data_IF_129652434077
#
_entry.id   IF_129652434077
#
_cell.length_a   1.000
_cell.length_b   1.000
_cell.length_c   1.000
_cell.angle_alpha   90.00
_cell.angle_beta   90.00
_cell.angle_gamma   90.00
#
_symmetry.space_group_name_H-M   'P 1'
#
loop_
_entity.id
_entity.type
_entity.pdbx_description
1 polymer ?
#
# COMPACT_ATOMS: atom_id res chain seq x y z
N UNK A 1 2.40 1.06 -15.39
CA UNK A 1 1.04 1.05 -15.85
C UNK A 1 -0.50 0.69 -15.07
N UNK A 2 -0.73 -0.18 -14.50
CA UNK A 2 -2.00 0.33 -14.01
C UNK A 2 -2.61 1.36 -12.80
N UNK A 3 -1.31 1.57 -12.12
CA UNK A 3 -1.40 2.86 -10.97
C UNK A 3 -1.87 4.05 -12.10
N UNK A 4 -0.76 4.06 -12.89
CA UNK A 4 -0.77 5.04 -13.53
C UNK A 4 -1.92 5.23 -14.77
N UNK A 5 -2.65 4.61 -14.68
CA UNK A 5 -4.25 4.37 -15.79
C UNK A 5 -5.21 4.87 -14.22
N UNK A 6 -5.31 3.93 -13.14
CA UNK A 6 -5.99 4.33 -12.68
C UNK A 6 -5.84 5.50 -11.47
N UNK A 7 -4.37 6.81 -11.76
CA UNK A 7 -4.58 7.83 -11.87
C UNK A 7 -5.55 8.45 -12.85
N UNK A 8 -5.26 8.29 -13.79
CA UNK A 8 -6.13 8.92 -15.03
C UNK A 8 -7.82 8.49 -15.00
N UNK A 9 -7.94 7.21 -14.81
CA UNK A 9 -9.63 7.07 -14.62
C UNK A 9 -9.83 8.10 -13.15
N UNK A 10 -9.51 8.64 -12.29
CA UNK A 10 -9.52 9.23 -11.31
C UNK A 10 -9.85 10.62 -11.81
N UNK A 11 -8.91 11.22 -12.49
CA UNK A 11 -8.43 12.72 -13.32
C UNK A 11 -9.54 13.09 -13.55
N UNK A 12 -10.03 11.93 -14.71
CA UNK A 12 -10.77 12.33 -16.01
C UNK A 12 -12.09 11.75 -16.44
N UNK A 13 -12.72 11.08 -14.52
CA UNK A 13 -13.49 10.44 -14.44
C UNK A 13 -14.02 9.27 -15.28
N UNK A 14 -12.72 8.56 -16.14
CA UNK A 14 -13.23 7.41 -16.68
C UNK A 14 -13.66 6.05 -16.37
N UNK A 15 -14.41 5.38 -16.81
CA UNK A 15 -15.32 4.61 -16.26
C UNK A 15 -15.62 3.25 -17.43
N UNK A 16 -16.00 2.26 -17.33
CA UNK A 16 -16.91 1.37 -18.14
C UNK A 16 -15.82 1.41 -19.35
N UNK A 17 -16.90 1.19 -20.76
CA UNK A 17 -16.29 1.32 -22.13
C UNK A 17 -14.92 2.39 -22.39
N UNK A 18 -14.90 3.79 -21.41
CA UNK A 18 -13.93 4.47 -21.70
C UNK A 18 -12.84 3.95 -20.91
N UNK A 19 -12.81 3.82 -20.14
CA UNK A 19 -11.67 3.29 -19.47
C UNK A 19 -11.05 1.99 -19.83
N UNK A 20 -11.79 1.22 -20.37
CA UNK A 20 -11.54 0.29 -21.37
C UNK A 20 -10.84 0.75 -22.55
N UNK A 21 -11.30 1.52 -23.54
CA UNK A 21 -10.66 1.94 -24.89
C UNK A 21 -9.79 3.00 -24.67
N UNK A 22 -9.66 3.71 -23.20
CA UNK A 22 -8.09 3.85 -22.65
C UNK A 22 -7.06 3.21 -22.64
N UNK A 23 -7.17 1.79 -21.71
CA UNK A 23 -6.50 0.80 -21.44
C UNK A 23 -6.17 0.32 -22.66
N UNK A 24 -6.94 -0.11 -23.93
CA UNK A 24 -6.17 -0.55 -25.21
C UNK A 24 -5.50 0.53 -25.99
N UNK A 25 -5.74 2.02 -25.89
CA UNK A 25 -4.90 3.00 -26.47
C UNK A 25 -3.44 2.56 -26.12
N UNK A 26 -3.33 2.61 -24.96
CA UNK A 26 -2.34 2.49 -23.75
C UNK A 26 -1.74 1.10 -24.08
N UNK A 27 -2.52 -0.22 -24.61
CA UNK A 27 -1.72 -0.86 -24.73
C UNK A 27 -0.05 -1.06 -25.14
N UNK A 28 0.08 -0.89 -26.40
CA UNK A 28 1.56 -0.39 -27.01
C UNK A 28 2.32 -0.43 -25.58
N UNK A 29 1.85 0.14 -24.72
CA UNK A 29 3.17 0.88 -23.16
C UNK A 29 3.66 -0.62 -22.54
N UNK A 30 2.79 -1.79 -22.62
CA UNK A 30 3.22 -3.05 -21.74
C UNK A 30 4.23 -3.27 -22.99
N UNK A 31 5.37 -4.08 -22.52
CA UNK A 31 6.72 -4.85 -22.72
C UNK A 31 6.14 -5.60 -23.89
N UNK A 32 7.24 -6.39 -24.64
CA UNK A 32 6.43 -7.72 -25.76
C UNK A 32 5.08 -7.45 -26.85
N UNK A 33 5.29 -6.62 -27.49
CA UNK A 33 3.97 -6.68 -27.94
C UNK A 33 3.92 -7.37 -29.12
N UNK A 34 3.23 -8.51 -29.27
CA UNK A 34 3.26 -9.07 -30.55
C UNK A 34 4.15 -10.76 -30.23
N UNK A 35 4.42 -10.78 -29.04
CA UNK A 35 4.73 -12.10 -28.76
C UNK A 35 3.47 -12.90 -27.74
N UNK A 36 3.92 -14.36 -27.66
CA UNK A 36 2.50 -14.52 -26.49
C UNK A 36 2.64 -14.13 -25.56
N UNK A 37 4.52 -13.76 -24.99
CA UNK A 37 4.46 -13.00 -23.31
C UNK A 37 3.67 -11.86 -23.50
N UNK A 38 3.59 -10.88 -24.17
CA UNK A 38 3.07 -9.60 -24.18
C UNK A 38 1.48 -9.99 -24.07
N UNK A 39 1.06 -10.52 -25.08
CA UNK A 39 -0.35 -11.48 -24.73
C UNK A 39 -0.87 -11.50 -23.82
N UNK A 40 0.05 -12.83 -22.95
CA UNK A 40 -0.46 -12.74 -21.37
C UNK A 40 -0.27 -12.09 -20.71
N UNK A 41 0.65 -11.14 -20.74
CA UNK A 41 0.43 -9.87 -19.91
C UNK A 41 -0.72 -9.11 -19.82
N UNK A 42 -1.03 -9.01 -21.54
CA UNK A 42 -2.23 -8.11 -22.05
C UNK A 42 -3.37 -8.30 -21.19
N UNK A 43 -3.89 -9.36 -21.72
CA UNK A 43 -4.85 -10.32 -21.08
C UNK A 43 -4.67 -10.50 -19.61
N UNK A 44 -3.77 -9.96 -18.73
CA UNK A 44 -3.64 -10.24 -17.47
C UNK A 44 -4.22 -9.13 -16.72
N UNK A 45 -3.22 -7.79 -17.63
CA UNK A 45 -3.46 -6.19 -17.09
C UNK A 45 -4.79 -6.05 -17.30
N UNK A 46 -6.03 -6.71 -18.58
CA UNK A 46 -6.74 -6.33 -18.79
C UNK A 46 -7.96 -6.85 -18.08
N UNK A 47 -7.66 -8.03 -17.03
CA UNK A 47 -8.41 -8.38 -15.60
C UNK A 47 -8.21 -7.46 -14.82
N UNK A 48 -6.99 -6.98 -14.65
CA UNK A 48 -6.60 -5.94 -13.37
C UNK A 48 -7.42 -4.54 -13.49
N UNK A 49 -7.73 -4.16 -14.87
CA UNK A 49 -8.46 -3.01 -15.41
C UNK A 49 -9.59 -3.32 -15.14
N UNK A 50 -10.18 -4.23 -15.61
CA UNK A 50 -11.70 -4.46 -15.15
C UNK A 50 -12.21 -4.74 -13.61
N UNK A 51 -10.80 -5.26 -13.08
CA UNK A 51 -11.15 -5.18 -11.64
C UNK A 51 -11.24 -3.94 -10.63
N UNK A 52 -10.39 -3.23 -11.50
CA UNK A 52 -10.47 -1.44 -11.05
C UNK A 52 -11.34 -0.72 -11.55
N UNK A 53 -12.09 -1.24 -12.74
CA UNK A 53 -13.22 -0.36 -13.01
C UNK A 53 -14.65 -0.92 -11.83
N UNK A 54 -14.83 -2.19 -11.53
CA UNK A 54 -15.69 -2.93 -10.63
C UNK A 54 -15.43 -2.27 -9.58
N UNK A 55 -14.46 -2.07 -8.88
CA UNK A 55 -13.90 -0.96 -7.59
C UNK A 55 -14.29 0.31 -7.55
N UNK A 56 -13.41 1.03 -8.79
CA UNK A 56 -14.46 2.57 -8.84
C UNK A 56 -15.81 2.40 -9.08
N UNK A 57 -16.62 1.93 -9.68
CA UNK A 57 -17.92 1.99 -9.59
C UNK A 57 -18.75 1.75 -8.30
N UNK A 58 -17.59 1.40 -6.96
CA UNK A 58 -18.41 1.31 -5.91
C UNK A 58 -17.68 2.79 -4.87
N UNK A 59 -16.40 3.23 -4.94
CA UNK A 59 -16.00 3.56 -4.34
C UNK A 59 -16.89 4.75 -4.23
N UNK A 60 -16.26 6.08 -3.20
CA UNK A 60 -16.33 7.10 -3.20
C UNK A 60 -15.91 8.00 -4.28
N UNK A 61 -16.88 8.72 -5.17
CA UNK A 61 -16.40 9.71 -6.18
C UNK A 61 -15.22 10.71 -6.10
N UNK A 62 -15.53 11.46 -4.61
CA UNK A 62 -14.61 12.42 -3.98
C UNK A 62 -13.20 11.53 -3.66
N UNK A 63 -12.47 11.32 -4.66
CA UNK A 63 -11.17 10.81 -3.97
C UNK A 63 -9.61 11.33 -4.90
N UNK A 64 -8.62 11.66 -4.86
CA UNK A 64 -7.48 11.87 -4.98
C UNK A 64 -6.57 10.57 -5.36
N UNK A 65 -5.86 10.78 -6.05
CA UNK A 65 -5.27 9.35 -6.79
C UNK A 65 -3.17 10.07 -6.45
N UNK A 66 -2.79 9.27 -6.08
CA UNK A 66 -1.12 9.31 -6.14
C UNK A 66 -0.80 10.36 -5.14
N UNK A 67 -1.48 10.24 -4.02
CA UNK A 67 -1.12 11.94 -2.54
C UNK A 67 -0.03 11.35 -2.34
N UNK A 68 1.15 12.68 -2.43
CA UNK A 68 2.05 12.41 -1.85
C UNK A 68 1.68 13.21 -0.79
N UNK A 69 2.27 12.20 0.22
CA UNK A 69 2.20 12.35 1.83
C UNK A 69 3.72 12.86 2.51
N UNK A 70 3.85 13.47 3.24
CA UNK A 70 5.31 14.02 4.08
C UNK A 70 4.51 14.58 5.22
N UNK A 71 5.38 13.84 6.49
CA UNK A 71 4.85 14.22 7.97
C UNK A 71 6.24 14.37 8.74
N UNK A 72 6.37 14.55 9.69
CA UNK A 72 7.27 14.51 10.83
C UNK A 72 6.10 14.06 12.00
N UNK A 73 7.30 12.92 12.78
CA UNK A 73 6.32 12.30 13.84
C UNK A 73 7.27 12.47 14.82
N UNK A 74 7.14 12.33 16.30
CA UNK A 74 7.95 12.54 17.23
C UNK A 74 7.51 11.20 17.72
N UNK A 75 8.17 10.05 18.07
CA UNK A 75 8.13 8.83 18.14
C UNK A 75 8.19 8.56 20.16
N UNK A 76 7.68 8.18 20.98
CA UNK A 76 7.93 8.38 22.15
C UNK A 76 8.75 7.01 22.01
N UNK A 77 9.83 6.73 22.81
CA UNK A 77 10.75 5.68 23.44
C UNK A 77 9.95 5.09 23.61
N UNK A 78 9.35 3.59 23.09
CA UNK A 78 8.98 2.20 24.16
C UNK A 78 8.85 2.05 25.61
N UNK A 79 10.02 2.11 25.68
CA UNK A 79 9.98 1.97 27.23
C UNK A 79 10.04 3.35 28.45
N UNK A 80 9.92 4.42 27.66
CA UNK A 80 9.27 5.48 28.23
C UNK A 80 10.76 5.99 28.85
N UNK A 81 12.15 5.50 28.54
CA UNK A 81 13.43 6.19 29.37
C UNK A 81 14.13 7.29 28.59
N UNK A 82 14.29 6.69 27.32
CA UNK A 82 14.86 8.33 26.05
C UNK A 82 13.65 9.04 25.55
N UNK A 83 14.16 10.09 25.63
CA UNK A 83 13.30 11.27 24.48
C UNK A 83 12.83 10.19 23.33
N UNK A 84 11.76 11.32 22.54
CA UNK A 84 11.12 10.95 21.76
C UNK A 84 12.23 11.19 20.23
N UNK A 85 12.17 9.99 19.03
CA UNK A 85 12.81 10.11 17.87
C UNK A 85 11.96 10.53 17.08
N UNK A 86 12.65 11.98 16.73
CA UNK A 86 12.23 12.58 15.39
C UNK A 86 12.22 11.94 13.96
N UNK A 87 11.17 11.02 13.33
CA UNK A 87 10.86 10.87 12.08
C UNK A 87 10.27 11.67 11.30
N UNK A 88 11.08 11.86 9.97
CA UNK A 88 10.57 11.99 8.70
C UNK A 88 9.90 10.79 7.58
N UNK A 89 8.20 11.13 8.16
CA UNK A 89 7.53 10.14 6.50
C UNK A 89 7.38 10.28 5.26
N UNK A 90 7.64 9.95 4.49
CA UNK A 90 7.94 10.35 3.33
C UNK A 90 6.77 9.05 2.37
N UNK A 91 6.03 9.47 1.31
CA UNK A 91 5.77 8.67 0.62
C UNK A 91 4.48 8.90 -0.33
N UNK A 92 3.69 8.21 -0.92
CA UNK A 92 3.15 8.40 -2.03
C UNK A 92 1.71 6.88 -1.64
N UNK A 93 0.78 7.74 -1.76
CA UNK A 93 -0.81 6.91 -1.35
C UNK A 93 -1.98 6.87 -2.80
N UNK A 94 -1.52 5.83 -3.06
CA UNK A 94 -2.25 5.31 -4.13
C UNK A 94 -3.70 5.84 -4.45
N UNK A 95 -4.71 5.98 -3.62
CA UNK A 95 -5.58 6.70 -3.52
C UNK A 95 -6.14 6.65 -2.67
N UNK A 96 -6.59 8.48 -2.06
CA UNK A 96 -7.04 8.59 -0.61
C UNK A 96 -8.17 9.12 -0.99
N UNK A 97 -9.49 8.22 -0.90
CA UNK A 97 -10.90 8.35 -0.05
C UNK A 97 -11.73 9.65 0.81
N UNK A 98 -12.71 10.76 0.75
CA UNK A 98 -13.07 11.70 1.25
C UNK A 98 -14.09 11.20 1.41
N UNK A 99 -14.57 11.07 2.75
CA UNK A 99 -15.86 10.09 2.91
C UNK A 99 -16.90 10.76 3.70
N UNK A 100 -16.67 12.51 4.01
CA UNK A 100 -17.62 13.37 4.53
C UNK A 100 -17.98 13.92 3.34
N UNK A 101 -19.25 14.47 2.91
CA UNK A 101 -19.49 15.23 1.91
C UNK A 101 -19.10 17.09 2.45
N UNK A 102 -18.75 17.56 0.72
CA UNK A 102 -18.22 19.07 0.94
C UNK A 102 -18.61 19.91 2.09
N UNK A 103 -17.54 20.11 2.82
CA UNK A 103 -18.07 21.35 3.60
C UNK A 103 -18.80 20.43 4.87
N UNK A 104 -18.34 19.04 5.48
CA UNK A 104 -19.39 18.59 6.61
C UNK A 104 -18.43 18.94 7.81
N UNK A 105 -18.19 19.89 9.12
CA UNK A 105 -17.87 19.81 9.97
C UNK A 105 -16.59 20.91 10.40
N UNK A 106 -16.59 20.84 11.64
CA UNK A 106 -15.29 21.36 12.53
C UNK A 106 -14.28 20.70 12.49
N UNK A 107 -14.10 18.84 12.39
CA UNK A 107 -13.41 17.95 12.82
C UNK A 107 -12.72 17.83 11.57
N UNK A 108 -11.35 17.55 11.57
CA UNK A 108 -10.87 16.85 10.30
C UNK A 108 -11.40 16.43 9.45
N UNK A 109 -10.77 16.05 8.16
CA UNK A 109 -11.44 15.73 7.40
C UNK A 109 -11.22 14.37 7.36
N UNK A 110 -12.91 13.79 7.17
CA UNK A 110 -12.63 12.13 7.05
C UNK A 110 -11.92 11.67 6.08
N UNK A 111 -11.35 10.55 6.06
CA UNK A 111 -10.33 9.83 4.65
C UNK A 111 -10.46 8.53 4.98
N UNK A 112 -10.04 7.48 4.00
CA UNK A 112 -9.63 6.20 3.87
C UNK A 112 -8.65 6.06 2.97
N UNK A 113 -7.42 5.44 2.98
CA UNK A 113 -6.23 4.83 2.37
C UNK A 113 -6.16 3.90 1.76
N UNK A 114 -6.09 4.14 0.80
CA UNK A 114 -6.10 2.76 -0.55
C UNK A 114 -5.41 2.73 -0.86
N UNK A 115 -4.46 1.20 -1.03
CA UNK A 115 -3.34 0.70 -1.71
C UNK A 115 -3.47 -0.50 -2.63
N UNK A 116 -3.50 0.09 -3.87
CA UNK A 116 -3.48 -1.16 -4.99
C UNK A 116 -2.60 -2.26 -5.09
N UNK A 117 -3.10 -3.28 -5.43
CA UNK A 117 -1.85 -4.31 -5.40
C UNK A 117 -2.26 -4.88 -6.53
N UNK A 118 -0.87 -4.88 -7.83
CA UNK A 118 -1.05 -5.49 -8.53
C UNK A 118 -0.46 -6.98 -8.81
N UNK A 119 0.09 -7.51 -7.62
CA UNK A 119 0.81 -8.96 -7.38
C UNK A 119 0.07 -9.60 -6.92
N UNK A 120 0.13 -10.98 -6.94
CA UNK A 120 -1.04 -12.25 -6.88
C UNK A 120 -1.02 -12.49 -5.42
N UNK A 121 -0.25 -11.85 -4.45
CA UNK A 121 0.48 -12.33 -3.15
C UNK A 121 -0.80 -12.39 -2.28
N UNK A 122 -1.35 -12.60 -1.32
CA UNK A 122 -1.89 -12.68 -0.01
C UNK A 122 -1.25 -12.01 1.00
N UNK A 123 -1.52 -11.28 1.54
CA UNK A 123 -0.76 -10.64 2.73
C UNK A 123 -1.53 -11.19 3.80
N UNK A 124 -0.37 -12.16 4.58
CA UNK A 124 -0.81 -12.63 6.20
C UNK A 124 -1.29 -12.10 6.77
N UNK A 125 -1.34 -10.77 6.90
CA UNK A 125 -2.09 -10.05 8.22
C UNK A 125 -2.44 -8.61 7.57
N UNK A 126 -3.73 -8.75 6.49
CA UNK A 126 -3.51 -7.20 5.97
C UNK A 126 -3.96 -6.47 7.27
N UNK A 127 -4.47 -6.82 8.28
CA UNK A 127 -4.96 -5.58 9.38
C UNK A 127 -4.00 -5.02 9.72
N UNK A 128 -2.64 -5.93 10.00
CA UNK A 128 -1.52 -5.14 10.53
C UNK A 128 -0.79 -4.96 9.22
N UNK A 129 -1.03 -4.19 8.40
CA UNK A 129 -0.14 -3.43 6.98
C UNK A 129 0.68 -2.28 6.93
N UNK A 130 2.31 -2.38 7.34
CA UNK A 130 2.96 -1.74 7.58
C UNK A 130 2.72 -0.14 6.88
N UNK A 131 2.95 -0.23 5.31
CA UNK A 131 2.57 0.61 4.60
C UNK A 131 1.38 1.87 4.91
N UNK A 132 0.27 0.72 4.63
CA UNK A 132 -1.05 1.45 5.61
C UNK A 132 -0.83 1.96 7.29
N UNK A 133 -0.41 1.36 7.92
CA UNK A 133 -0.17 1.97 9.29
C UNK A 133 0.82 3.64 8.55
N UNK A 134 1.67 2.85 8.41
CA UNK A 134 2.46 4.35 8.73
C UNK A 134 1.81 5.75 7.37
N UNK A 135 1.02 5.31 6.50
CA UNK A 135 0.39 6.62 6.11
C UNK A 135 -0.73 7.02 6.58
N UNK A 136 -1.31 5.91 7.70
CA UNK A 136 -2.32 6.51 8.61
C UNK A 136 -1.71 7.25 9.55
N UNK A 137 -0.36 7.08 9.94
CA UNK A 137 -0.25 7.72 11.21
C UNK A 137 0.16 9.43 10.30
N UNK A 138 0.86 9.03 9.67
CA UNK A 138 1.05 10.41 8.54
C UNK A 138 0.45 11.36 8.43
N UNK A 139 -0.92 11.08 8.00
CA UNK A 139 -2.17 11.70 7.40
C UNK A 139 -2.64 12.01 8.64
N UNK A 140 -2.59 11.42 9.91
CA UNK A 140 -3.15 11.83 11.73
C UNK A 140 -2.20 13.24 11.82
N UNK A 141 -1.20 13.05 11.84
CA UNK A 141 -0.13 14.15 11.93
C UNK A 141 -0.47 15.59 11.31
N UNK A 142 -0.67 15.37 10.48
CA UNK A 142 -1.60 16.07 9.14
C UNK A 142 -2.89 16.85 9.49
N UNK A 143 -3.71 16.11 10.98
CA UNK A 143 -4.99 16.81 10.75
C UNK A 143 -6.01 16.08 10.07
N UNK A 144 -5.72 15.13 8.91
CA UNK A 144 -6.56 14.25 9.29
C UNK A 144 -7.59 13.00 9.79
N UNK A 145 -8.54 12.76 9.63
CA UNK A 145 -9.26 11.27 10.62
C UNK A 145 -9.18 10.44 9.59
N UNK A 146 -8.65 9.56 9.80
CA UNK A 146 -8.30 8.33 9.09
C UNK A 146 -9.03 6.92 9.26
N UNK A 147 -10.79 6.64 9.00
CA UNK A 147 -11.29 5.93 9.44
C UNK A 147 -11.54 4.67 8.56
N UNK A 148 -10.19 4.42 7.86
CA UNK A 148 -9.74 3.01 7.66
C UNK A 148 -9.03 3.51 6.79
N UNK A 149 -8.23 1.82 6.46
CA UNK A 149 -7.38 1.91 5.11
C UNK A 149 -7.43 0.25 4.56
N UNK A 150 -7.48 0.11 2.91
CA UNK A 150 -7.33 -1.37 2.53
C UNK A 150 -7.23 -1.40 1.35
N UNK A 151 -6.62 -2.71 1.02
CA UNK A 151 -5.49 -3.62 0.19
C UNK A 151 -7.15 -3.48 -1.02
N UNK A 152 -6.54 -3.02 -2.39
CA UNK A 152 -7.33 -3.55 -3.23
C UNK A 152 -6.33 -4.49 -4.39
N UNK A 153 -7.09 -5.54 -4.31
CA UNK A 153 -6.22 -6.28 -4.82
C UNK A 153 -6.33 -6.88 -6.26
N UNK A 154 -5.97 -6.02 -6.97
CA UNK A 154 -6.30 -6.31 -8.76
C UNK A 154 -5.57 -7.55 -9.32
N UNK A 155 -4.46 -7.51 -8.58
CA UNK A 155 -3.86 -8.85 -9.21
C UNK A 155 -3.93 -10.14 -8.98
N UNK A 156 -5.30 -10.37 -8.25
CA UNK A 156 -5.54 -11.60 -7.62
C UNK A 156 -6.86 -12.26 -8.35
N UNK A 157 -7.05 -13.18 -8.75
CA UNK A 157 -8.69 -13.27 -9.14
C UNK A 157 -9.20 -13.92 -8.11
N UNK A 158 -10.45 -13.18 -7.96
CA UNK A 158 -11.86 -13.55 -6.78
C UNK A 158 -11.68 -14.81 -6.91
N UNK A 159 -12.39 -15.17 -6.12
CA UNK A 159 -12.87 -16.86 -5.63
C UNK A 159 -13.86 -16.95 -6.70
N UNK A 160 -14.59 -18.52 -7.36
CA UNK A 160 -15.19 -18.47 -8.36
C UNK A 160 -16.66 -17.70 -8.16
N UNK A 161 -17.11 -17.61 -7.08
CA UNK A 161 -18.79 -17.67 -6.14
C UNK A 161 -19.07 -15.63 -6.34
N UNK A 162 -17.72 -15.39 -6.56
CA UNK A 162 -17.44 -13.53 -6.75
C UNK A 162 -16.93 -12.80 -8.08
N UNK A 163 -17.53 -13.63 -8.65
CA UNK A 163 -16.95 -13.08 -10.17
C UNK A 163 -17.01 -11.55 -10.80
N UNK A 164 -16.48 -10.27 -10.97
CA UNK A 164 -16.41 -9.12 -11.14
C UNK A 164 -16.87 -8.60 -9.82
N UNK A 165 -16.66 -8.73 -8.76
CA UNK A 165 -16.55 -8.05 -7.62
C UNK A 165 -14.49 -8.22 -6.95
N UNK A 166 -14.00 -6.99 -7.03
CA UNK A 166 -12.97 -6.40 -6.29
C UNK A 166 -12.58 -7.39 -4.96
N UNK A 167 -11.76 -7.80 -5.13
CA UNK A 167 -10.95 -8.61 -4.04
C UNK A 167 -10.53 -7.84 -2.81
N UNK A 168 -11.30 -6.88 -2.19
CA UNK A 168 -10.94 -5.96 -1.34
C UNK A 168 -10.63 -7.11 0.42
N UNK A 169 -9.74 -6.55 0.91
CA UNK A 169 -9.44 -7.32 1.63
C UNK A 169 -10.74 -6.72 2.42
N UNK A 170 -11.16 -7.71 3.36
CA UNK A 170 -12.40 -7.45 4.21
C UNK A 170 -12.15 -6.23 4.75
N UNK A 171 -13.99 -5.58 4.71
CA UNK A 171 -13.77 -4.60 5.54
C UNK A 171 -14.06 -4.48 7.27
N UNK A 172 -12.63 -4.58 7.66
CA UNK A 172 -12.42 -4.64 9.21
C UNK A 172 -10.75 -5.77 9.00
N UNK A 173 -10.13 -5.85 7.82
CA UNK A 173 -9.37 -5.76 7.50
C UNK A 173 -8.64 -4.25 7.42
N UNK A 174 -8.80 -3.56 7.55
CA UNK A 174 -8.45 -2.08 8.14
C UNK A 174 -8.12 -2.09 9.17
N UNK A 175 -6.90 -1.48 8.87
CA UNK A 175 -5.82 -1.13 10.09
C UNK A 175 -6.25 -1.27 11.31
N UNK A 176 -6.03 -2.73 11.89
CA UNK A 176 -6.48 -2.43 13.43
C UNK A 176 -5.78 -1.05 14.31
N UNK A 177 -6.80 -0.08 15.04
CA UNK A 177 -5.98 1.00 15.36
C UNK A 177 -5.85 0.52 16.80
N UNK A 178 -6.28 -0.49 17.11
CA UNK A 178 -6.28 -1.17 18.70
C UNK A 178 -4.61 -1.08 19.25
N UNK A 179 -4.51 -0.32 20.44
CA UNK A 179 -3.23 -1.14 20.92
C UNK A 179 -2.78 -2.47 21.24
N UNK A 180 -1.12 -2.77 20.96
CA UNK A 180 -1.31 -4.15 20.86
C UNK A 180 -2.12 -4.42 22.44
N UNK A 181 -2.78 -5.82 22.58
CA UNK A 181 -2.89 -6.10 23.80
C UNK A 181 -2.46 -6.37 25.17
N UNK A 182 -1.42 -7.22 24.27
CA UNK A 182 -0.55 -7.07 25.93
C UNK A 182 0.55 -6.30 26.23
N UNK A 183 0.50 -5.10 25.66
CA UNK A 183 1.29 -3.98 25.57
C UNK A 183 0.91 -2.92 26.14
N UNK A 184 -0.40 -2.70 25.85
CA UNK A 184 -1.01 -1.34 25.31
C UNK A 184 -0.74 -0.53 24.18
N UNK A 185 0.08 -1.04 23.85
CA UNK A 185 1.21 -0.17 22.74
C UNK A 185 0.43 0.48 21.45
N UNK A 186 0.67 1.51 20.52
CA UNK A 186 0.43 1.61 19.25
C UNK A 186 0.91 0.77 18.15
N UNK A 187 0.98 -0.25 17.95
CA UNK A 187 1.98 -1.60 17.36
C UNK A 187 2.24 -0.54 15.73
N UNK A 188 2.07 0.38 15.29
CA UNK A 188 2.30 1.04 14.04
C UNK A 188 3.56 1.81 14.44
N UNK A 189 2.81 2.81 15.53
CA UNK A 189 4.13 3.65 16.27
C UNK A 189 5.27 2.83 16.51
N UNK A 190 5.17 1.86 17.51
CA UNK A 190 6.52 0.84 17.79
C UNK A 190 7.24 0.42 16.69
N UNK A 191 6.36 -0.26 15.27
CA UNK A 191 7.24 -0.37 14.24
C UNK A 191 8.11 0.69 13.76
N UNK A 192 7.71 1.29 13.54
CA UNK A 192 8.09 2.98 12.80
C UNK A 192 9.20 3.27 14.33
N UNK A 193 9.18 3.46 14.68
CA UNK A 193 10.23 3.03 16.09
C UNK A 193 11.40 2.25 15.93
N UNK A 194 11.13 1.15 15.81
CA UNK A 194 12.16 0.49 15.76
C UNK A 194 12.58 0.37 14.01
N UNK A 195 11.84 0.44 13.56
CA UNK A 195 12.32 1.06 11.80
C UNK A 195 13.80 2.13 11.64
N UNK A 196 12.55 3.32 12.63
CA UNK A 196 14.03 4.38 12.34
C UNK A 196 15.22 3.76 13.65
N UNK A 197 15.12 3.47 14.39
CA UNK A 197 16.63 3.09 15.13
C UNK A 197 17.55 2.46 14.55
N UNK A 198 16.94 1.27 13.85
CA UNK A 198 17.48 0.33 12.95
C UNK A 198 18.24 1.27 11.60
N UNK A 199 17.60 1.73 11.06
CA UNK A 199 17.99 2.62 9.54
C UNK A 199 18.56 4.27 10.05
N UNK A 200 18.62 4.32 11.52
CA UNK A 200 19.68 5.17 12.15
C UNK A 200 20.92 4.64 12.94
N UNK A 201 21.37 3.72 13.28
CA UNK A 201 22.24 2.33 13.80
C UNK A 201 23.19 2.90 13.09
N UNK A 202 24.76 2.64 13.54
CA UNK A 202 25.46 2.79 13.01
C UNK A 202 26.07 1.17 12.90
N UNK A 203 25.06 0.40 13.14
CA UNK A 203 25.20 -0.93 12.54
C UNK A 203 24.46 -1.47 12.02
N UNK A 204 23.84 -1.69 10.48
CA UNK A 204 22.97 -2.75 9.72
C UNK A 204 23.27 -4.03 10.37
N UNK A 205 22.52 -4.69 10.54
CA UNK A 205 22.43 -6.00 11.27
C UNK A 205 21.18 -6.86 9.72
N UNK A 206 21.66 -7.96 8.90
CA UNK A 206 20.92 -8.61 8.59
C UNK A 206 20.07 -9.56 9.30
N UNK A 207 18.88 -9.42 8.84
CA UNK A 207 17.83 -10.41 9.38
C UNK A 207 17.49 -11.41 8.78
N UNK A 208 17.17 -12.78 8.70
CA UNK A 208 16.47 -13.48 8.15
C UNK A 208 14.78 -13.93 8.36
N UNK A 209 14.46 -13.72 7.21
CA UNK A 209 12.63 -14.31 7.24
C UNK A 209 12.38 -14.21 5.24
N UNK A 210 11.21 -14.77 5.41
CA UNK A 210 10.72 -14.77 3.74
C UNK A 210 10.90 -14.23 2.78
N UNK A 211 11.27 -13.22 3.09
CA UNK A 211 12.23 -12.07 2.25
C UNK A 211 13.43 -12.07 1.12
N UNK A 212 13.78 -13.23 2.04
CA UNK A 212 15.39 -13.74 1.88
C UNK A 212 15.08 -14.71 0.77
N UNK A 213 13.94 -15.55 0.33
CA UNK A 213 13.70 -16.07 -0.76
C UNK A 213 14.04 -15.37 -2.15
N UNK A 214 13.36 -13.92 -2.30
CA UNK A 214 13.82 -13.18 -2.86
C UNK A 214 14.44 -11.74 -3.34
N UNK A 215 15.50 -11.99 -1.90
CA UNK A 215 16.58 -10.83 -2.08
C UNK A 215 17.49 -10.34 -3.01
N UNK A 216 17.00 -9.72 -3.90
CA UNK A 216 18.71 -9.49 -4.82
C UNK A 216 19.55 -9.22 -4.05
N UNK A 217 20.14 -8.98 -2.63
CA UNK A 217 21.78 -8.89 -2.25
C UNK A 217 21.43 -10.29 -1.33
N UNK A 218 21.09 -11.51 -1.69
CA UNK A 218 20.89 -12.92 -0.71
C UNK A 218 22.27 -13.87 -1.04
N UNK A 219 23.28 -13.34 -2.09
CA UNK A 219 24.54 -13.99 -2.07
C UNK A 219 25.88 -13.11 -1.91
N UNK A 220 25.38 -12.47 -1.55
CA UNK A 220 26.45 -11.07 -1.45
C UNK A 220 26.04 -11.20 1.02
N UNK A 221 25.23 -11.69 1.08
CA UNK A 221 24.57 -10.92 2.25
C UNK A 221 25.32 -12.24 3.46
N UNK A 222 25.53 -11.57 4.54
CA UNK A 222 26.54 -12.38 5.37
C UNK A 222 25.61 -13.24 6.72
N UNK A 223 25.07 -13.43 6.24
CA UNK A 223 24.28 -14.22 7.23
C UNK A 223 23.50 -15.63 6.21
N UNK A 224 23.99 -15.50 4.95
CA UNK A 224 23.63 -16.39 4.05
C UNK A 224 24.94 -17.43 3.73
N UNK A 225 24.86 -18.81 3.33
CA UNK A 225 26.20 -19.44 3.63
C UNK A 225 27.26 -19.08 2.05
N UNK A 226 26.35 -18.39 0.85
CA UNK A 226 27.47 -17.93 0.05
C UNK A 226 27.98 -16.85 0.19
N UNK A 227 27.21 -16.11 0.83
CA UNK A 227 27.81 -14.46 1.31
C UNK A 227 28.83 -14.08 2.51
N UNK A 228 28.90 -15.67 3.38
CA UNK A 228 29.67 -15.43 4.53
C UNK A 228 30.88 -15.93 3.35
N UNK A 229 31.61 -16.24 1.99
CA UNK A 229 32.37 -16.64 2.03
C UNK A 229 33.36 -15.03 0.86
N UNK A 230 32.47 -14.15 0.71
CA UNK A 230 32.53 -12.84 0.48
C UNK A 230 33.17 -11.57 1.42
N UNK A 231 33.08 -11.85 2.21
CA UNK A 231 33.40 -11.13 3.48
C UNK A 231 34.42 -11.98 5.32
N UNK A 232 34.87 -12.87 4.16
CA UNK A 232 35.70 -13.52 5.21
C UNK A 232 37.47 -13.00 4.52
#
# INVERSE_FOLDING_TARGET
FVHSLAQEAQERGLRGPDLMARFEERLPELAYPGTWFGSVRAARTRAMIERLDAYLGQAPADARAEVSVRAELDLPDPDGKGPALPVLVTGRIDRLEHLDAPGAGTGGERVRVIDLKTGQRAYSAPARHPQLATYRLALQARGYEVDGAALVLLGKEPPRKNQGAPVLAPPGAALDPSPDPDTGEDWARALLHEAALAASGATLTARSGEQCLTCPVRDSCPIQPEGRRAVA
#
